data_IF_297147442576
#
_entry.id   IF_297147442576
#
_cell.length_a   1.000
_cell.length_b   1.000
_cell.length_c   1.000
_cell.angle_alpha   90.00
_cell.angle_beta   90.00
_cell.angle_gamma   90.00
#
_symmetry.space_group_name_H-M   'P 1'
#
loop_
_entity.id
_entity.type
_entity.pdbx_description
1 polymer ?
#
# COMPACT_ATOMS: atom_id res chain seq x y z
N UNK A 1 56.34 -36.95 7.11
CA UNK A 1 56.08 -36.28 5.40
C UNK A 1 54.65 -37.07 4.81
N UNK A 2 53.22 -36.28 4.96
CA UNK A 2 52.21 -36.83 3.70
C UNK A 2 51.31 -35.91 3.28
N UNK A 3 51.81 -35.63 2.30
CA UNK A 3 51.36 -34.43 1.04
C UNK A 3 50.28 -34.91 1.07
N UNK A 4 49.55 -34.71 1.08
CA UNK A 4 48.05 -35.03 0.84
C UNK A 4 47.51 -33.93 0.02
N UNK A 5 47.17 -34.21 -0.99
CA UNK A 5 46.72 -32.97 -2.32
C UNK A 5 45.53 -32.86 -2.05
N UNK A 6 44.68 -33.44 -1.33
CA UNK A 6 43.08 -33.03 -0.95
C UNK A 6 42.75 -33.62 0.53
N UNK A 7 42.00 -32.12 0.97
CA UNK A 7 41.49 -32.37 2.28
C UNK A 7 40.35 -32.62 2.12
N UNK A 8 40.07 -34.15 1.55
CA UNK A 8 38.96 -35.06 1.99
C UNK A 8 38.77 -35.53 3.29
N UNK A 9 37.86 -35.06 4.15
CA UNK A 9 37.66 -35.79 5.37
C UNK A 9 37.13 -37.00 5.19
N UNK A 10 38.65 -38.04 5.95
CA UNK A 10 38.12 -39.32 5.99
C UNK A 10 37.10 -40.03 6.63
N UNK A 11 36.50 -41.28 6.50
CA UNK A 11 35.81 -41.77 7.49
C UNK A 11 36.49 -42.39 8.79
N UNK A 12 37.70 -42.13 9.17
CA UNK A 12 38.30 -42.25 10.13
C UNK A 12 38.54 -40.85 11.03
N UNK A 13 37.56 -39.75 10.57
CA UNK A 13 38.11 -38.29 11.03
C UNK A 13 36.64 -38.12 12.30
N UNK A 14 35.41 -38.87 11.88
CA UNK A 14 34.78 -39.28 12.62
C UNK A 14 34.50 -39.42 14.23
N UNK A 15 35.63 -39.48 14.81
CA UNK A 15 35.90 -39.79 15.98
C UNK A 15 36.44 -38.64 17.29
N UNK A 16 36.67 -37.34 16.62
CA UNK A 16 37.24 -36.33 17.20
C UNK A 16 35.98 -35.75 17.82
N UNK A 17 35.46 -35.64 19.26
CA UNK A 17 34.78 -34.47 19.36
C UNK A 17 35.07 -33.60 19.25
N UNK A 18 33.95 -32.18 19.00
CA UNK A 18 34.14 -31.36 18.64
C UNK A 18 33.75 -30.58 19.82
N UNK A 19 34.88 -29.80 20.36
CA UNK A 19 35.15 -29.19 21.30
C UNK A 19 34.03 -28.33 21.61
N UNK A 20 33.56 -27.56 22.70
CA UNK A 20 31.93 -26.94 22.78
C UNK A 20 32.77 -25.83 22.53
N UNK A 21 31.91 -25.13 21.26
CA UNK A 21 32.08 -24.04 20.84
C UNK A 21 31.54 -23.11 21.93
N UNK A 22 32.90 -22.12 22.80
CA UNK A 22 33.09 -21.17 23.69
C UNK A 22 31.64 -19.78 23.14
N UNK A 23 30.82 -19.05 23.96
CA UNK A 23 29.99 -18.30 23.90
C UNK A 23 30.22 -17.10 22.46
N UNK A 24 29.62 -17.10 21.51
CA UNK A 24 29.98 -16.09 20.90
C UNK A 24 29.52 -14.70 21.72
N UNK A 25 30.65 -13.55 21.75
CA UNK A 25 30.09 -12.50 22.10
C UNK A 25 29.06 -11.78 21.53
N UNK A 26 28.20 -10.59 22.58
CA UNK A 26 27.15 -10.22 22.33
C UNK A 26 26.89 -9.12 21.02
N UNK A 27 26.68 -9.15 20.24
CA UNK A 27 26.47 -8.08 19.18
C UNK A 27 26.24 -6.90 19.19
N UNK A 28 26.51 -5.82 19.01
CA UNK A 28 26.24 -4.48 18.73
C UNK A 28 24.99 -4.03 18.74
N UNK A 29 24.26 -3.13 19.77
CA UNK A 29 22.86 -2.95 19.17
C UNK A 29 23.18 -1.88 17.47
N UNK A 30 22.33 -2.81 17.03
CA UNK A 30 22.00 -2.05 15.60
C UNK A 30 20.98 -1.01 15.95
N UNK A 31 21.66 0.27 15.53
CA UNK A 31 20.33 1.36 15.85
C UNK A 31 19.74 0.88 14.25
N UNK A 32 18.54 0.69 14.02
CA UNK A 32 17.82 0.49 12.97
C UNK A 32 16.92 1.82 12.65
N UNK A 33 16.40 2.13 10.94
CA UNK A 33 16.10 3.48 11.07
C UNK A 33 14.51 3.22 11.05
N UNK A 34 13.69 4.60 11.76
CA UNK A 34 12.88 4.81 12.30
C UNK A 34 11.30 4.09 11.84
N UNK A 35 10.79 3.57 12.44
CA UNK A 35 9.45 2.56 11.94
C UNK A 35 9.27 1.16 12.49
N UNK A 36 10.19 0.71 12.23
CA UNK A 36 10.31 -0.97 12.29
C UNK A 36 10.45 -1.50 14.05
N UNK A 37 9.33 -1.81 14.34
CA UNK A 37 9.17 -2.75 15.42
C UNK A 37 10.46 -3.83 15.67
N UNK A 38 11.28 -3.52 17.11
CA UNK A 38 12.56 -4.84 16.85
C UNK A 38 11.78 -6.39 16.86
N UNK A 39 11.48 -6.92 16.23
CA UNK A 39 11.05 -8.10 16.37
C UNK A 39 12.40 -9.29 17.17
N UNK A 40 11.51 -9.71 18.17
CA UNK A 40 12.58 -11.03 18.81
C UNK A 40 13.00 -11.71 17.68
N UNK A 41 14.27 -12.53 18.02
CA UNK A 41 14.77 -13.04 16.83
C UNK A 41 13.74 -14.47 17.40
N UNK A 42 13.30 -14.96 18.36
CA UNK A 42 12.29 -16.40 18.32
C UNK A 42 10.63 -15.98 17.95
N UNK A 43 10.86 -14.77 17.17
CA UNK A 43 9.55 -14.54 16.47
C UNK A 43 8.68 -14.99 15.46
N UNK A 44 7.52 -15.25 14.86
CA UNK A 44 7.40 -15.64 13.70
C UNK A 44 7.20 -14.07 12.63
N UNK A 45 8.81 -14.21 11.98
CA UNK A 45 8.60 -13.29 10.86
C UNK A 45 7.59 -12.75 10.51
N UNK A 46 7.19 -11.15 10.71
CA UNK A 46 6.49 -10.67 9.87
C UNK A 46 6.46 -10.38 8.34
N UNK A 47 5.43 -10.70 7.50
CA UNK A 47 5.64 -11.26 6.24
C UNK A 47 5.43 -9.31 5.71
N UNK A 48 6.74 -9.37 4.49
CA UNK A 48 6.59 -8.30 3.59
C UNK A 48 5.54 -7.95 3.09
N UNK A 49 3.91 -7.62 3.61
CA UNK A 49 2.87 -6.85 2.59
C UNK A 49 3.12 -5.96 1.63
N UNK A 50 2.80 -5.67 0.81
CA UNK A 50 2.78 -4.69 -0.08
C UNK A 50 2.06 -2.99 0.13
N UNK A 51 2.42 -2.03 0.57
CA UNK A 51 1.91 -0.89 0.55
C UNK A 51 0.35 -0.99 0.03
N UNK A 52 -0.52 -0.22 1.06
CA UNK A 52 -1.74 -0.34 0.77
C UNK A 52 -2.04 1.55 0.82
N UNK A 53 -3.16 1.74 -0.08
CA UNK A 53 -3.53 3.44 -0.03
C UNK A 53 -4.87 3.29 -0.47
N UNK A 54 -5.03 4.45 -0.30
CA UNK A 54 -6.88 4.88 -0.20
C UNK A 54 -7.11 4.83 -1.58
N UNK A 55 -7.87 4.91 -2.52
CA UNK A 55 -8.38 4.96 -3.77
C UNK A 55 -9.89 5.64 -3.39
N UNK A 56 -10.28 6.50 -4.36
CA UNK A 56 -11.41 7.30 -4.62
C UNK A 56 -11.82 6.65 -6.28
N UNK A 57 -13.10 6.18 -6.09
CA UNK A 57 -13.73 5.73 -7.72
C UNK A 57 -14.86 6.47 -8.35
N UNK A 58 -15.00 7.16 -9.37
CA UNK A 58 -16.46 8.21 -10.03
C UNK A 58 -17.17 6.49 -9.89
N UNK A 59 -18.32 6.49 -9.17
CA UNK A 59 -19.47 5.51 -9.41
C UNK A 59 -20.11 5.40 -10.61
N UNK A 60 -20.27 6.40 -11.40
CA UNK A 60 -20.68 6.56 -13.01
C UNK A 60 -19.47 5.59 -13.84
N UNK A 61 -18.21 6.22 -14.05
CA UNK A 61 -17.36 6.07 -15.09
C UNK A 61 -16.10 5.28 -14.44
N UNK A 62 -15.74 4.85 -13.44
CA UNK A 62 -15.35 3.96 -12.47
C UNK A 62 -13.90 4.64 -12.61
N UNK A 63 -13.83 6.26 -13.11
CA UNK A 63 -12.32 7.20 -12.89
C UNK A 63 -11.83 7.06 -11.74
N UNK A 64 -10.34 7.04 -11.56
CA UNK A 64 -10.10 7.23 -10.49
C UNK A 64 -9.45 8.94 -9.93
N UNK A 65 -9.88 9.03 -8.93
CA UNK A 65 -9.90 10.64 -8.41
C UNK A 65 -8.83 10.68 -7.30
N UNK A 66 -8.64 11.82 -6.50
CA UNK A 66 -7.99 12.62 -5.08
C UNK A 66 -9.45 11.52 -3.94
N UNK A 67 -8.56 11.42 -3.01
CA UNK A 67 -9.33 11.05 -2.29
C UNK A 67 -10.25 12.20 -1.05
N UNK A 68 -9.71 13.65 -1.51
CA UNK A 68 -10.23 14.54 -0.77
C UNK A 68 -11.08 15.48 -2.17
N UNK A 69 -12.35 15.26 -1.90
CA UNK A 69 -13.55 15.62 -2.76
C UNK A 69 -13.66 16.77 -2.40
N UNK A 70 -13.55 18.22 -3.06
CA UNK A 70 -14.58 19.74 -3.01
C UNK A 70 -15.20 19.60 -3.05
N UNK A 71 -16.83 20.77 -2.71
CA UNK A 71 -18.11 20.80 -2.77
C UNK A 71 -18.22 20.67 -4.43
N UNK A 72 -16.95 21.65 -5.58
CA UNK A 72 -17.18 22.41 -6.17
C UNK A 72 -16.76 21.16 -7.16
N UNK A 73 -16.32 19.85 -6.90
CA UNK A 73 -15.38 18.94 -7.37
C UNK A 73 -16.03 18.11 -8.84
N UNK A 74 -15.71 18.34 -9.72
CA UNK A 74 -16.24 17.08 -11.15
C UNK A 74 -15.13 16.09 -11.38
N UNK A 75 -15.52 15.38 -12.26
CA UNK A 75 -15.40 13.95 -12.32
C UNK A 75 -14.21 14.41 -13.62
N UNK A 76 -12.80 14.58 -14.06
CA UNK A 76 -12.43 14.74 -15.05
C UNK A 76 -12.32 14.04 -16.41
N UNK A 77 -13.21 12.64 -16.37
CA UNK A 77 -13.56 11.82 -17.35
C UNK A 77 -14.99 12.02 -17.63
N UNK A 78 -16.09 11.90 -16.50
CA UNK A 78 -17.35 12.36 -17.28
C UNK A 78 -18.23 13.30 -16.66
N UNK A 79 -17.21 14.48 -15.82
CA UNK A 79 -18.00 15.87 -15.69
C UNK A 79 -19.15 15.56 -14.67
N UNK A 80 -19.59 14.45 -14.12
CA UNK A 80 -20.46 14.46 -12.78
C UNK A 80 -19.71 15.50 -11.55
N UNK A 81 -21.26 15.35 -10.90
CA UNK A 81 -20.41 15.78 -9.85
C UNK A 81 -20.28 15.27 -8.65
N UNK A 82 -19.02 15.35 -7.95
CA UNK A 82 -18.09 13.92 -7.00
C UNK A 82 -19.11 14.55 -5.54
N UNK A 83 -19.44 15.96 -5.16
CA UNK A 83 -19.74 15.54 -3.93
C UNK A 83 -21.37 15.51 -4.15
N UNK A 84 -21.54 14.25 -4.21
CA UNK A 84 -23.01 13.53 -4.24
C UNK A 84 -23.85 12.53 -3.92
N UNK A 85 -24.60 12.02 -3.13
CA UNK A 85 -24.81 11.18 -2.07
C UNK A 85 -24.60 9.62 -2.78
N UNK A 86 -24.72 10.02 -4.55
CA UNK A 86 -24.13 8.31 -4.65
C UNK A 86 -22.55 8.16 -4.41
N UNK A 87 -22.03 8.88 -4.17
CA UNK A 87 -20.38 9.08 -3.77
C UNK A 87 -20.05 9.01 -2.85
N UNK A 88 -21.08 9.03 -1.93
CA UNK A 88 -20.84 9.28 -0.24
C UNK A 88 -20.61 7.77 0.73
N UNK A 89 -19.58 7.49 1.53
CA UNK A 89 -19.97 6.20 2.10
C UNK A 89 -20.98 6.30 2.96
N UNK A 90 -21.61 6.52 3.17
CA UNK A 90 -22.74 6.55 4.39
C UNK A 90 -24.48 6.15 3.17
N UNK A 91 -24.30 6.49 1.88
CA UNK A 91 -25.34 6.00 0.73
C UNK A 91 -25.73 4.68 0.86
N UNK A 92 -27.14 4.34 1.55
CA UNK A 92 -27.12 3.00 1.44
C UNK A 92 -28.81 2.74 1.06
N UNK A 93 -29.19 2.26 -0.30
CA UNK A 93 -30.96 2.11 -0.67
C UNK A 93 -31.74 1.12 0.13
N UNK A 94 -30.80 0.71 0.76
CA UNK A 94 -31.90 -0.07 1.88
C UNK A 94 -32.63 0.68 3.27
N UNK A 95 -31.95 1.99 3.31
CA UNK A 95 -32.49 2.67 4.56
C UNK A 95 -33.41 3.65 4.46
N UNK A 96 -33.97 4.68 5.26
CA UNK A 96 -34.55 5.73 4.96
C UNK A 96 -33.97 6.89 4.37
N UNK A 97 -34.33 7.82 3.58
CA UNK A 97 -33.70 8.48 2.28
C UNK A 97 -32.40 7.90 1.89
N UNK A 98 -32.27 6.36 1.62
CA UNK A 98 -30.98 6.31 1.29
C UNK A 98 -29.51 6.68 1.88
N UNK A 99 -29.96 6.97 3.44
CA UNK A 99 -28.66 7.41 4.21
C UNK A 99 -28.79 6.54 5.56
N UNK A 100 -27.26 6.06 5.67
CA UNK A 100 -26.80 5.40 6.77
C UNK A 100 -27.00 6.19 8.38
N UNK A 101 -26.77 7.86 8.03
CA UNK A 101 -26.82 9.16 9.25
C UNK A 101 -28.47 9.17 8.42
N UNK A 102 -29.29 9.35 8.08
CA UNK A 102 -30.59 9.90 8.19
C UNK A 102 -31.11 10.56 8.99
N UNK A 103 -30.68 10.32 10.39
CA UNK A 103 -31.21 10.64 11.85
C UNK A 103 -30.74 12.30 12.08
N UNK A 104 -29.63 12.45 11.54
CA UNK A 104 -28.84 13.56 11.37
C UNK A 104 -28.85 14.66 10.22
N UNK A 105 -29.82 14.08 9.22
CA UNK A 105 -30.46 15.11 8.03
C UNK A 105 -31.71 15.24 8.31
N UNK A 106 -31.87 16.94 8.06
CA UNK A 106 -32.63 17.74 8.27
C UNK A 106 -34.28 16.80 7.31
N UNK A 107 -34.01 17.16 6.14
CA UNK A 107 -34.70 16.36 4.82
C UNK A 107 -33.82 15.90 3.94
N UNK A 108 -34.99 15.33 3.29
CA UNK A 108 -34.72 14.02 2.31
C UNK A 108 -33.61 14.69 1.19
N UNK A 109 -32.19 14.31 0.96
CA UNK A 109 -31.68 14.86 -0.23
C UNK A 109 -31.72 14.51 -1.49
N UNK A 110 -32.58 15.11 -2.52
CA UNK A 110 -33.07 14.60 -4.33
C UNK A 110 -32.55 15.38 -4.99
N UNK A 111 -31.85 15.63 -6.07
CA UNK A 111 -31.81 14.62 -6.67
C UNK A 111 -30.63 13.63 -6.22
N UNK A 112 -30.23 12.13 -6.09
CA UNK A 112 -28.89 11.74 -5.10
C UNK A 112 -27.85 11.72 -6.44
N UNK A 113 -27.82 12.38 -7.40
CA UNK A 113 -26.63 11.88 -8.48
C UNK A 113 -26.19 13.35 -8.82
N UNK A 114 -26.68 14.47 -8.58
CA UNK A 114 -26.53 15.74 -8.55
C UNK A 114 -25.54 16.46 -6.94
N UNK A 115 -25.00 17.52 -7.50
CA UNK A 115 -24.34 18.27 -5.91
C UNK A 115 -25.24 18.48 -5.14
N UNK A 116 -25.03 18.29 -3.89
CA UNK A 116 -25.58 18.52 -2.41
C UNK A 116 -24.81 19.25 -1.59
N UNK A 117 -25.50 19.68 -0.88
CA UNK A 117 -24.73 20.56 0.29
C UNK A 117 -24.54 20.14 1.66
N UNK A 118 -24.66 18.28 1.31
CA UNK A 118 -25.15 17.59 2.85
C UNK A 118 -23.37 17.81 3.63
N UNK A 119 -23.69 18.28 4.65
CA UNK A 119 -22.62 18.47 6.01
C UNK A 119 -21.75 16.84 6.29
N UNK A 120 -22.90 15.95 6.25
CA UNK A 120 -22.49 14.80 6.31
C UNK A 120 -21.21 13.61 5.26
N UNK A 121 -21.24 14.31 4.17
CA UNK A 121 -20.89 13.78 2.78
C UNK A 121 -19.38 13.29 3.20
N UNK A 122 -19.08 11.84 3.22
CA UNK A 122 -17.90 11.67 2.74
C UNK A 122 -17.75 10.32 2.02
N UNK A 123 -16.33 10.74 1.29
CA UNK A 123 -16.51 10.05 -0.24
C UNK A 123 -16.12 8.55 0.42
N UNK A 124 -16.44 7.72 -0.69
CA UNK A 124 -16.16 6.22 -0.79
C UNK A 124 -15.34 6.09 -0.52
N UNK A 125 -14.00 5.79 -0.07
CA UNK A 125 -12.76 4.85 -0.44
C UNK A 125 -12.88 3.58 -0.67
N UNK A 126 -11.49 3.03 -1.26
CA UNK A 126 -11.47 1.75 -1.04
C UNK A 126 -9.94 1.70 -0.64
N UNK A 127 -9.52 0.67 0.19
CA UNK A 127 -8.14 0.27 0.64
C UNK A 127 -7.77 -0.52 -0.84
N UNK A 128 -6.92 -0.22 -1.95
CA UNK A 128 -6.00 -1.40 -2.63
C UNK A 128 -4.82 -1.58 -2.25
N UNK A 129 -4.01 -2.31 -2.85
CA UNK A 129 -2.96 -2.85 -2.64
C UNK A 129 -2.25 -2.29 -3.90
N UNK A 130 -0.94 -1.45 -3.31
CA UNK A 130 0.18 -1.33 -4.07
C UNK A 130 0.64 -1.87 -4.99
N UNK A 131 0.74 -2.71 -6.07
CA UNK A 131 0.58 -3.54 -7.10
C UNK A 131 2.16 -2.93 -7.94
N UNK A 132 1.87 -1.85 -8.22
CA UNK A 132 2.76 -1.20 -8.69
C UNK A 132 3.92 0.08 -8.24
N UNK A 133 4.80 0.42 -8.85
CA UNK A 133 5.57 1.80 -8.40
C UNK A 133 4.78 2.56 -8.58
N UNK A 134 4.49 3.53 -7.57
CA UNK A 134 3.71 5.00 -7.27
C UNK A 134 4.20 5.58 -8.46
N UNK A 135 3.30 5.87 -9.44
CA UNK A 135 3.34 7.00 -10.39
C UNK A 135 3.14 8.05 -9.62
N UNK A 136 4.63 8.87 -8.86
CA UNK A 136 4.72 9.75 -8.57
C UNK A 136 3.74 10.99 -8.98
N UNK A 137 3.25 11.86 -8.27
CA UNK A 137 2.39 12.94 -8.84
C UNK A 137 3.46 13.97 -8.67
N UNK A 138 4.94 13.55 -9.08
CA UNK A 138 5.84 14.63 -9.02
C UNK A 138 5.70 14.76 -10.91
N UNK A 139 5.40 15.53 -11.68
CA UNK A 139 5.91 16.43 -12.52
C UNK A 139 6.07 15.28 -13.73
N UNK A 140 6.77 13.82 -13.69
CA UNK A 140 7.39 13.26 -14.83
C UNK A 140 6.44 12.14 -15.19
N UNK A 141 5.50 12.67 -16.02
CA UNK A 141 4.94 11.91 -16.98
C UNK A 141 6.24 10.64 -17.66
N UNK A 142 6.27 9.50 -17.06
CA UNK A 142 6.98 8.56 -17.58
C UNK A 142 6.53 8.32 -19.41
N UNK A 143 7.13 9.16 -20.10
CA UNK A 143 7.62 9.54 -21.81
C UNK A 143 8.28 8.31 -21.81
N UNK A 144 7.43 7.41 -22.93
CA UNK A 144 7.99 5.79 -23.32
C UNK A 144 9.52 5.84 -23.20
N UNK A 145 9.91 7.30 -23.65
CA UNK A 145 11.84 7.74 -23.96
C UNK A 145 12.43 7.20 -22.42
N UNK A 146 12.18 7.38 -20.55
CA UNK A 146 12.39 7.41 -20.03
C UNK A 146 12.56 5.71 -19.67
N UNK A 147 11.52 5.15 -19.84
CA UNK A 147 11.70 3.82 -19.67
C UNK A 147 13.23 2.84 -20.42
N UNK A 148 12.66 3.42 -21.98
CA UNK A 148 14.39 2.81 -23.06
C UNK A 148 15.28 3.35 -22.30
N UNK A 149 15.75 4.67 -21.92
CA UNK A 149 17.19 5.00 -21.62
C UNK A 149 17.37 4.41 -20.07
N UNK A 150 16.26 4.30 -19.01
CA UNK A 150 16.92 3.79 -18.06
C UNK A 150 17.48 1.93 -18.56
N UNK A 151 16.90 1.65 -19.42
CA UNK A 151 17.72 0.19 -19.73
C UNK A 151 18.89 0.65 -20.33
N UNK A 152 19.08 1.21 -21.30
CA UNK A 152 20.11 1.74 -21.85
C UNK A 152 21.68 1.91 -20.97
N UNK A 153 21.13 2.64 -19.99
CA UNK A 153 21.95 2.99 -18.64
C UNK A 153 22.61 1.99 -17.66
N UNK A 154 22.11 0.80 -17.87
CA UNK A 154 22.75 -0.58 -17.70
C UNK A 154 23.71 -0.83 -18.04
N UNK A 155 23.78 -0.69 -19.33
CA UNK A 155 24.85 -1.57 -20.21
C UNK A 155 26.18 -0.33 -20.39
N UNK A 156 26.13 0.56 -19.62
CA UNK A 156 27.02 1.48 -20.33
C UNK A 156 28.39 1.60 -19.32
#
# INVERSE_FOLDING_TARGET
MSDRKYRQRGYQDEGKPRGPHGPKPPRPPQERAPGRQLQDERGPKTPNLMGAHEVFRCTRCGNLLAVTVAFEARCSRCGVDLHACIHCVSFDTSVRWECTQHDKLTARVAPKDERNTCTLFAPRTTIERQTGTPAASSGDSASPNSARRAFDDLFK
#
